data_IF_346758736907
#
_entry.id   IF_346758736907
#
_cell.length_a   1.000
_cell.length_b   1.000
_cell.length_c   1.000
_cell.angle_alpha   90.00
_cell.angle_beta   90.00
_cell.angle_gamma   90.00
#
_symmetry.space_group_name_H-M   'P 1'
#
loop_
_entity.id
_entity.type
_entity.pdbx_description
1 polymer ?
#
# COMPACT_ATOMS: atom_id res chain seq x y z
N UNK A 1 -51.02 97.45 11.68
CA UNK A 1 -51.42 97.58 13.50
C UNK A 1 -52.25 95.67 12.81
N UNK A 2 -51.23 94.63 13.40
CA UNK A 2 -52.23 93.22 13.28
C UNK A 2 -51.84 92.45 12.12
N UNK A 3 -50.98 91.79 12.31
CA UNK A 3 -50.75 90.45 11.05
C UNK A 3 -51.43 89.39 11.39
N UNK A 4 -51.52 88.72 10.29
CA UNK A 4 -52.06 87.50 10.09
C UNK A 4 -51.49 86.65 9.96
N UNK A 5 -51.28 85.77 10.89
CA UNK A 5 -50.39 84.32 10.52
C UNK A 5 -50.95 83.30 9.58
N UNK A 6 -50.64 83.37 8.60
CA UNK A 6 -50.94 81.91 7.68
C UNK A 6 -50.27 80.46 8.41
N UNK A 7 -51.31 79.35 8.53
CA UNK A 7 -50.60 78.24 9.03
C UNK A 7 -50.18 77.69 7.64
N UNK A 8 -49.33 76.73 8.03
CA UNK A 8 -48.84 75.88 6.54
C UNK A 8 -49.35 74.81 7.26
N UNK A 9 -49.93 73.96 6.52
CA UNK A 9 -50.53 72.31 6.23
C UNK A 9 -49.05 71.64 5.86
N UNK A 10 -48.69 70.89 6.93
CA UNK A 10 -47.60 69.89 6.82
C UNK A 10 -48.09 68.26 6.19
N UNK A 11 -47.83 68.16 4.86
CA UNK A 11 -48.15 66.98 4.52
C UNK A 11 -47.49 65.62 4.84
N UNK A 12 -47.61 64.41 5.58
CA UNK A 12 -46.96 63.82 5.87
C UNK A 12 -47.01 62.54 5.15
N UNK A 13 -45.31 62.74 4.30
CA UNK A 13 -45.32 61.20 3.52
C UNK A 13 -45.36 59.72 4.31
N UNK A 14 -46.00 59.09 4.32
CA UNK A 14 -45.97 57.49 4.89
C UNK A 14 -44.81 57.08 3.82
N UNK A 15 -43.97 56.48 4.38
CA UNK A 15 -42.50 55.99 3.44
C UNK A 15 -42.92 54.62 3.86
N UNK A 16 -43.52 53.74 3.42
CA UNK A 16 -43.48 52.27 3.07
C UNK A 16 -41.97 51.38 3.06
N UNK A 17 -41.64 51.29 4.50
CA UNK A 17 -40.20 50.43 4.60
C UNK A 17 -40.79 48.93 3.89
N UNK A 18 -40.02 48.13 2.98
CA UNK A 18 -40.32 47.12 2.23
C UNK A 18 -39.25 46.28 2.97
N UNK A 19 -39.33 45.89 3.98
CA UNK A 19 -37.90 45.43 5.08
C UNK A 19 -37.71 43.59 3.92
N UNK A 20 -37.06 43.67 2.45
CA UNK A 20 -36.29 42.55 1.78
C UNK A 20 -35.70 41.90 2.87
N UNK A 21 -36.06 40.49 3.14
CA UNK A 21 -34.93 39.62 3.81
C UNK A 21 -34.36 39.15 3.00
N UNK A 22 -33.03 39.02 3.26
CA UNK A 22 -31.91 38.14 2.56
C UNK A 22 -32.34 36.90 2.81
N UNK A 23 -32.84 36.14 1.67
CA UNK A 23 -32.73 34.78 1.07
C UNK A 23 -31.20 34.18 1.81
N UNK A 24 -30.81 34.00 3.10
CA UNK A 24 -29.71 33.30 3.28
C UNK A 24 -29.25 31.88 2.67
N UNK A 25 -28.31 32.40 1.56
CA UNK A 25 -27.85 31.06 0.90
C UNK A 25 -27.18 30.16 1.75
N UNK A 26 -27.96 29.51 2.70
CA UNK A 26 -26.98 28.05 3.84
C UNK A 26 -25.58 28.05 2.84
N UNK A 27 -24.76 28.75 3.24
CA UNK A 27 -23.49 28.24 2.20
C UNK A 27 -23.13 26.63 3.06
N UNK A 28 -23.28 25.48 2.45
CA UNK A 28 -23.16 24.26 2.66
C UNK A 28 -21.81 23.96 3.62
N UNK A 29 -21.96 23.75 4.36
CA UNK A 29 -20.54 23.57 5.59
C UNK A 29 -19.59 23.14 4.58
N UNK A 30 -18.53 22.60 4.67
CA UNK A 30 -17.24 22.23 4.17
C UNK A 30 -17.48 20.62 4.38
N UNK A 31 -17.70 20.10 3.79
CA UNK A 31 -17.86 18.69 4.38
C UNK A 31 -16.33 17.92 4.70
N UNK A 32 -16.47 17.25 5.90
CA UNK A 32 -15.22 16.93 6.82
C UNK A 32 -15.09 16.11 5.32
N UNK A 33 -13.26 16.18 5.54
CA UNK A 33 -12.60 15.39 4.84
C UNK A 33 -13.37 13.53 4.92
N UNK A 34 -13.51 12.52 4.11
CA UNK A 34 -13.38 11.47 3.84
C UNK A 34 -12.19 10.87 4.78
N UNK A 35 -12.76 10.10 6.05
CA UNK A 35 -10.97 9.10 6.69
C UNK A 35 -11.14 8.67 5.68
N UNK A 36 -9.39 8.54 5.90
CA UNK A 36 -8.57 7.78 5.48
C UNK A 36 -8.85 6.03 5.03
N UNK A 37 -8.74 5.27 4.05
CA UNK A 37 -9.28 3.87 3.99
C UNK A 37 -8.59 2.86 4.68
N UNK A 38 -8.72 1.90 5.01
CA UNK A 38 -7.64 1.20 5.94
C UNK A 38 -7.39 -0.26 4.42
N UNK A 39 -5.86 -0.60 4.43
CA UNK A 39 -5.95 -2.11 4.06
C UNK A 39 -6.56 -3.18 4.45
N UNK A 40 -7.40 -3.74 3.51
CA UNK A 40 -8.42 -4.36 4.03
C UNK A 40 -8.20 -6.02 2.86
N UNK A 41 -7.52 -6.33 1.65
CA UNK A 41 -6.80 -7.25 1.46
C UNK A 41 -5.91 -7.10 0.43
N UNK A 42 -5.04 -8.11 0.22
CA UNK A 42 -4.23 -8.65 -1.11
C UNK A 42 -5.16 -9.70 -1.86
N UNK A 43 -5.48 -9.14 -3.17
CA UNK A 43 -6.01 -10.33 -3.85
C UNK A 43 -5.15 -11.45 -5.03
N UNK A 44 -4.76 -12.57 -4.78
CA UNK A 44 -4.11 -13.32 -5.59
C UNK A 44 -4.93 -14.13 -6.44
N UNK A 45 -4.53 -14.31 -7.46
CA UNK A 45 -4.91 -15.44 -8.29
C UNK A 45 -4.17 -16.21 -8.55
N UNK A 46 -4.60 -17.90 -8.26
CA UNK A 46 -4.26 -18.49 -7.84
C UNK A 46 -5.00 -20.36 -8.46
N UNK A 47 -3.68 -21.38 -9.00
CA UNK A 47 -4.37 -22.67 -9.92
C UNK A 47 -5.39 -23.22 -8.43
N UNK A 48 -4.64 -23.06 -7.83
CA UNK A 48 -5.07 -24.20 -6.18
C UNK A 48 -5.23 -23.16 -5.28
N UNK A 49 -5.97 -22.51 -4.94
CA UNK A 49 -6.15 -21.69 -3.79
C UNK A 49 -6.00 -22.61 -2.37
N UNK A 50 -6.50 -23.94 -1.97
CA UNK A 50 -6.64 -24.61 -0.82
C UNK A 50 -5.16 -25.37 -0.55
N UNK A 51 -4.20 -24.90 -1.65
CA UNK A 51 -2.70 -25.72 -1.66
C UNK A 51 -2.16 -24.21 -1.33
N UNK A 52 -2.41 -22.89 -1.91
CA UNK A 52 -1.92 -21.82 -1.38
C UNK A 52 -2.29 -21.80 -0.02
N UNK A 53 -3.43 -21.22 0.37
CA UNK A 53 -3.90 -21.66 1.64
C UNK A 53 -2.70 -21.90 2.88
N UNK A 54 -3.03 -23.81 2.47
CA UNK A 54 -2.00 -24.33 3.14
C UNK A 54 -0.76 -24.08 3.65
N UNK A 55 0.05 -23.55 2.19
CA UNK A 55 1.16 -23.27 1.78
C UNK A 55 1.63 -22.08 3.27
N UNK A 56 0.62 -20.92 3.37
CA UNK A 56 0.71 -19.64 3.67
C UNK A 56 0.66 -20.10 5.13
N UNK A 57 -0.88 -20.62 5.86
CA UNK A 57 -0.69 -21.00 6.85
C UNK A 57 0.63 -21.42 7.67
N UNK A 58 1.22 -22.54 6.84
CA UNK A 58 2.08 -23.24 7.40
C UNK A 58 3.51 -22.20 7.77
N UNK A 59 3.87 -21.35 6.46
CA UNK A 59 4.86 -19.91 6.27
C UNK A 59 4.72 -18.97 7.21
N UNK A 60 3.50 -18.97 7.75
CA UNK A 60 2.77 -17.86 8.67
C UNK A 60 2.10 -18.56 9.32
N UNK A 61 2.10 -18.91 10.65
CA UNK A 61 1.91 -19.78 11.28
C UNK A 61 0.10 -19.12 12.44
N UNK A 62 0.63 -17.69 12.55
CA UNK A 62 -0.05 -16.42 13.05
C UNK A 62 -1.53 -16.24 11.99
N UNK A 63 -1.82 -16.51 10.66
CA UNK A 63 -2.52 -16.49 9.93
C UNK A 63 -3.67 -17.97 10.21
N UNK A 64 -5.15 -17.83 9.72
CA UNK A 64 -5.88 -18.89 9.93
C UNK A 64 -6.84 -18.25 8.80
N UNK A 65 -7.07 -19.44 8.38
CA UNK A 65 -7.87 -20.29 7.08
C UNK A 65 -9.37 -19.36 6.84
N UNK A 66 -10.40 -18.64 6.15
CA UNK A 66 -11.29 -18.39 5.70
C UNK A 66 -11.93 -18.05 4.98
N UNK A 67 -12.98 -17.60 4.82
CA UNK A 67 -13.77 -17.48 3.38
C UNK A 67 -14.61 -15.66 3.67
N UNK A 68 -14.48 -15.27 2.55
CA UNK A 68 -14.94 -13.67 2.42
C UNK A 68 -15.43 -13.08 1.08
N UNK A 69 -16.65 -13.37 1.36
CA UNK A 69 -17.23 -13.06 0.46
C UNK A 69 -17.32 -14.47 -0.57
N UNK A 70 -17.57 -15.46 -0.40
CA UNK A 70 -17.20 -16.50 -1.17
C UNK A 70 -15.95 -16.56 -1.66
N UNK A 71 -14.80 -15.89 -1.16
CA UNK A 71 -13.49 -15.95 -1.69
C UNK A 71 -12.74 -16.63 -0.83
N UNK A 72 -12.18 -18.24 -1.10
CA UNK A 72 -11.10 -18.63 -0.06
C UNK A 72 -9.70 -17.55 0.23
N UNK A 73 -9.74 -17.72 1.48
CA UNK A 73 -8.90 -16.50 2.08
C UNK A 73 -8.06 -16.84 3.48
N UNK A 74 -7.04 -16.34 3.35
CA UNK A 74 -6.14 -16.25 4.49
C UNK A 74 -6.63 -14.88 5.30
N UNK A 75 -6.78 -14.80 6.57
CA UNK A 75 -6.71 -13.93 7.53
C UNK A 75 -5.71 -13.42 8.27
N UNK A 76 -4.93 -12.27 8.37
CA UNK A 76 -3.32 -12.15 9.31
C UNK A 76 -4.59 -11.38 10.81
N UNK A 77 -3.57 -11.39 11.96
CA UNK A 77 -3.99 -10.78 13.25
C UNK A 77 -4.23 -9.85 12.89
N UNK A 78 -3.85 -8.84 12.11
CA UNK A 78 -4.34 -7.20 11.79
C UNK A 78 -5.56 -7.14 11.25
N UNK A 79 -6.52 -8.08 11.01
CA UNK A 79 -7.68 -8.07 9.85
C UNK A 79 -7.41 -7.76 8.74
N UNK A 80 -5.94 -8.03 7.87
CA UNK A 80 -5.73 -7.81 6.82
C UNK A 80 -5.95 -9.68 5.92
N UNK A 81 -6.60 -9.37 5.06
CA UNK A 81 -6.85 -10.88 3.80
C UNK A 81 -5.94 -10.88 3.01
N UNK A 82 -6.06 -12.25 2.74
CA UNK A 82 -5.41 -12.85 1.43
C UNK A 82 -6.25 -13.32 1.09
N UNK A 83 -6.40 -12.90 -0.29
CA UNK A 83 -7.83 -13.38 -0.98
C UNK A 83 -7.23 -14.32 -2.17
N UNK A 84 -8.37 -15.62 -2.64
CA UNK A 84 -8.07 -15.93 -3.54
C UNK A 84 -8.92 -16.39 -4.52
N UNK A 85 -8.46 -15.90 -6.22
CA UNK A 85 -9.65 -16.61 -7.04
C UNK A 85 -8.85 -17.41 -7.66
N UNK A 86 -9.49 -18.69 -8.00
CA UNK A 86 -9.18 -19.71 -8.65
C UNK A 86 -8.89 -19.48 -10.70
N UNK A 87 -7.89 -19.66 -11.11
CA UNK A 87 -7.67 -19.56 -12.24
C UNK A 87 -7.00 -20.95 -12.98
N UNK A 88 -7.52 -21.08 -13.88
CA UNK A 88 -7.04 -22.35 -14.93
C UNK A 88 -6.08 -22.33 -15.50
N UNK A 89 -4.78 -21.00 -15.19
CA UNK A 89 -3.73 -21.70 -15.58
C UNK A 89 -2.74 -20.76 -14.98
N UNK A 90 -1.56 -20.81 -14.45
CA UNK A 90 -0.68 -19.92 -13.75
C UNK A 90 -0.83 -18.65 -14.31
N UNK A 91 -0.46 -18.12 -12.85
CA UNK A 91 -1.22 -16.47 -13.49
C UNK A 91 0.22 -15.99 -13.70
N UNK A 92 0.37 -15.02 -14.36
CA UNK A 92 1.43 -14.51 -14.96
C UNK A 92 2.20 -13.42 -13.58
N UNK A 93 3.25 -14.28 -13.18
CA UNK A 93 4.04 -14.04 -12.36
C UNK A 93 5.42 -13.25 -12.48
N UNK A 94 5.41 -12.27 -13.31
CA UNK A 94 6.73 -11.05 -13.74
C UNK A 94 6.50 -9.93 -13.10
N UNK A 95 7.41 -9.98 -11.96
CA UNK A 95 7.04 -8.61 -11.20
C UNK A 95 7.83 -7.38 -12.21
N UNK A 96 8.44 -7.74 -12.83
CA UNK A 96 9.05 -6.41 -13.84
C UNK A 96 8.04 -6.21 -15.10
N UNK A 97 6.76 -6.62 -14.74
CA UNK A 97 5.60 -6.13 -16.20
C UNK A 97 4.85 -5.56 -14.97
N UNK A 98 4.30 -5.66 -14.33
CA UNK A 98 3.49 -4.93 -13.53
C UNK A 98 3.67 -3.95 -12.34
N UNK A 99 2.95 -3.13 -11.90
CA UNK A 99 3.61 -2.64 -10.45
C UNK A 99 4.27 -3.55 -9.12
N UNK A 100 3.46 -4.38 -9.21
CA UNK A 100 3.42 -5.20 -7.55
C UNK A 100 4.92 -6.07 -7.89
N UNK A 101 5.56 -5.90 -6.62
CA UNK A 101 6.68 -6.79 -6.77
C UNK A 101 6.86 -7.90 -5.97
N UNK A 102 6.12 -7.39 -4.51
CA UNK A 102 5.73 -8.89 -3.93
C UNK A 102 5.24 -8.36 -2.64
N UNK A 103 4.79 -8.84 -1.56
CA UNK A 103 4.25 -8.11 -0.23
C UNK A 103 5.00 -9.55 1.03
N UNK A 104 4.47 -8.96 1.91
CA UNK A 104 5.31 -10.06 2.96
C UNK A 104 4.62 -9.41 4.29
N UNK A 105 5.53 -10.33 5.25
CA UNK A 105 4.86 -10.29 6.68
C UNK A 105 5.79 -9.83 7.40
N UNK A 106 5.21 -9.05 8.57
CA UNK A 106 6.34 -9.13 9.88
C UNK A 106 6.27 -10.43 10.49
N UNK A 107 7.60 -10.58 10.92
CA UNK A 107 7.70 -12.24 12.31
C UNK A 107 8.73 -11.32 13.05
N UNK A 108 8.34 -12.18 14.52
CA UNK A 108 9.39 -11.64 15.46
C UNK A 108 10.79 -12.05 15.70
N UNK A 109 10.77 -13.34 14.70
CA UNK A 109 12.52 -13.21 14.76
C UNK A 109 12.94 -13.80 13.61
N UNK A 110 13.54 -12.93 12.33
CA UNK A 110 13.95 -13.70 11.09
C UNK A 110 14.42 -14.86 10.97
N UNK A 111 15.51 -15.19 11.85
CA UNK A 111 16.41 -16.20 12.12
C UNK A 111 16.07 -17.81 12.49
N UNK A 112 14.73 -17.30 13.58
CA UNK A 112 13.97 -18.80 13.71
C UNK A 112 12.91 -19.01 12.80
N UNK A 113 12.62 -18.06 12.17
CA UNK A 113 11.81 -18.35 10.66
C UNK A 113 12.59 -19.25 9.79
N UNK A 114 13.85 -18.68 9.52
CA UNK A 114 14.53 -19.06 8.45
C UNK A 114 14.99 -20.69 9.02
N UNK A 115 15.60 -20.73 10.42
CA UNK A 115 15.93 -21.85 10.66
C UNK A 115 14.83 -23.17 10.53
N UNK A 116 13.37 -22.45 10.87
CA UNK A 116 11.88 -23.26 10.37
C UNK A 116 12.10 -23.58 9.13
N UNK A 117 12.07 -22.61 8.07
CA UNK A 117 12.07 -22.93 6.70
C UNK A 117 13.27 -23.49 6.10
N UNK A 118 13.94 -23.94 6.86
CA UNK A 118 15.52 -25.12 6.54
C UNK A 118 14.56 -26.48 6.47
N UNK A 119 14.04 -26.37 7.79
CA UNK A 119 13.99 -27.51 8.83
C UNK A 119 12.45 -28.68 7.58
N UNK A 120 11.83 -27.28 6.41
CA UNK A 120 10.61 -27.71 5.44
C UNK A 120 10.87 -27.14 4.40
N UNK A 121 11.87 -28.44 3.37
CA UNK A 121 11.52 -28.54 2.33
C UNK A 121 10.67 -27.92 1.41
N UNK A 122 9.48 -28.10 1.77
CA UNK A 122 8.35 -27.59 0.56
C UNK A 122 8.30 -25.92 1.03
N UNK A 123 9.13 -25.49 1.62
CA UNK A 123 8.95 -24.08 1.83
C UNK A 123 10.69 -23.68 1.07
N UNK A 124 10.42 -23.01 -0.26
CA UNK A 124 11.63 -22.65 -0.98
C UNK A 124 12.10 -21.32 -0.13
N UNK A 125 13.63 -20.71 -0.05
CA UNK A 125 13.99 -19.78 0.32
C UNK A 125 14.39 -18.93 -1.07
N UNK A 126 13.88 -18.05 -1.31
CA UNK A 126 14.88 -17.56 -2.21
C UNK A 126 16.36 -16.56 -1.81
N UNK A 127 17.12 -16.78 -3.08
CA UNK A 127 18.50 -16.59 -2.69
C UNK A 127 18.62 -14.60 -1.99
N UNK A 128 19.58 -14.39 -0.89
CA UNK A 128 19.86 -12.94 -1.01
C UNK A 128 20.73 -12.67 -1.44
N UNK A 129 21.48 -11.54 -1.36
CA UNK A 129 22.83 -10.98 -2.29
C UNK A 129 23.96 -10.28 -1.37
N UNK A 130 24.61 -10.30 -2.04
CA UNK A 130 25.77 -9.15 -1.00
C UNK A 130 26.23 -7.80 -1.82
N UNK A 131 25.80 -6.72 -1.46
CA UNK A 131 26.51 -5.68 -2.09
C UNK A 131 27.64 -5.71 -3.14
N UNK A 132 28.56 -6.10 -2.94
CA UNK A 132 29.68 -6.15 -3.82
C UNK A 132 29.54 -6.88 -5.30
N UNK A 133 28.77 -7.81 -5.22
CA UNK A 133 28.77 -9.03 -5.97
C UNK A 133 27.72 -9.59 -6.76
N UNK A 134 26.38 -9.06 -6.09
CA UNK A 134 25.04 -10.51 -5.93
C UNK A 134 25.47 -11.81 -5.97
N UNK A 135 26.23 -12.41 -5.36
CA UNK A 135 26.81 -13.59 -5.10
C UNK A 135 25.47 -14.05 -3.86
N UNK A 136 24.93 -15.22 -4.47
CA UNK A 136 24.20 -15.91 -3.32
C UNK A 136 24.88 -15.71 -1.41
N UNK A 137 24.01 -15.31 -0.88
CA UNK A 137 23.94 -15.66 0.83
C UNK A 137 22.82 -16.09 1.17
N UNK A 138 23.15 -17.17 1.40
CA UNK A 138 21.69 -18.21 1.73
C UNK A 138 21.06 -17.67 3.40
N UNK A 139 21.62 -16.85 3.92
CA UNK A 139 20.74 -15.67 4.82
C UNK A 139 21.23 -14.61 5.16
N UNK A 140 20.22 -13.85 5.08
CA UNK A 140 20.40 -13.37 5.70
C UNK A 140 20.10 -12.12 5.98
N UNK A 141 20.44 -11.90 6.25
CA UNK A 141 19.14 -10.80 7.34
C UNK A 141 20.67 -10.51 8.89
N UNK A 142 21.60 -11.15 8.50
CA UNK A 142 22.51 -10.74 9.19
C UNK A 142 22.35 -9.66 9.67
N UNK A 143 21.78 -8.61 10.34
CA UNK A 143 22.04 -7.04 10.81
C UNK A 143 23.43 -6.81 11.50
N UNK A 144 24.42 -6.92 10.99
CA UNK A 144 25.51 -6.82 11.29
C UNK A 144 25.75 -5.23 12.66
N UNK A 145 25.99 -5.06 13.71
CA UNK A 145 26.68 -3.54 13.77
C UNK A 145 27.25 -2.54 13.08
N UNK A 146 26.79 -1.54 13.32
CA UNK A 146 27.81 -0.43 12.17
C UNK A 146 27.70 -0.63 11.17
N UNK A 147 26.44 -1.43 10.03
CA UNK A 147 27.05 -1.33 8.56
C UNK A 147 25.52 -1.05 8.33
N UNK A 148 25.29 0.15 8.07
CA UNK A 148 23.95 0.68 7.50
C UNK A 148 22.63 0.22 7.43
N UNK A 149 22.37 -0.76 8.11
CA UNK A 149 21.56 -1.46 8.50
C UNK A 149 20.83 -2.69 7.10
N UNK A 150 19.99 -3.23 7.22
CA UNK A 150 19.14 -4.14 6.31
C UNK A 150 19.79 -3.76 4.52
N UNK A 151 20.84 -3.05 4.32
CA UNK A 151 20.37 -2.79 2.89
C UNK A 151 21.66 -3.73 1.89
N UNK A 152 22.44 -4.55 2.98
CA UNK A 152 23.78 -5.42 2.43
C UNK A 152 24.95 -4.44 3.36
N UNK A 153 25.74 -5.61 3.19
CA UNK A 153 26.42 -6.08 3.59
C UNK A 153 27.73 -6.41 2.49
N UNK A 154 28.80 -6.03 2.12
CA UNK A 154 29.72 -7.02 1.54
C UNK A 154 30.35 -8.54 1.81
N UNK A 155 30.33 -9.19 1.44
CA UNK A 155 30.84 -10.48 1.52
C UNK A 155 32.24 -10.33 2.81
N UNK A 156 33.06 -9.10 2.32
CA UNK A 156 34.26 -9.10 2.74
C UNK A 156 34.18 -8.21 4.13
N UNK A 157 33.01 -7.47 4.20
CA UNK A 157 32.63 -6.83 5.69
C UNK A 157 31.95 -7.79 6.80
N UNK A 158 30.76 -9.13 5.49
CA UNK A 158 30.74 -9.78 6.78
C UNK A 158 31.74 -11.05 7.37
N UNK A 159 32.26 -11.69 6.60
CA UNK A 159 33.77 -12.45 7.26
C UNK A 159 34.52 -11.50 8.26
N UNK A 160 34.94 -10.16 7.98
CA UNK A 160 35.85 -9.25 8.63
C UNK A 160 35.01 -9.25 10.29
N UNK A 161 33.60 -9.18 9.96
CA UNK A 161 32.68 -8.97 11.21
C UNK A 161 33.04 -10.06 12.32
N UNK A 162 32.97 -11.68 11.38
CA UNK A 162 32.84 -12.71 11.87
C UNK A 162 34.34 -13.18 12.39
N UNK A 163 35.12 -12.24 11.76
CA UNK A 163 36.70 -12.99 12.35
C UNK A 163 36.76 -12.55 13.61
N UNK A 164 36.27 -11.22 13.34
CA UNK A 164 36.33 -10.03 14.91
C UNK A 164 35.15 -10.68 16.39
N UNK A 165 34.64 -11.93 15.95
CA UNK A 165 33.73 -12.32 16.70
C UNK A 165 32.63 -11.44 17.31
N UNK A 166 31.65 -10.56 16.10
CA UNK A 166 30.30 -9.51 16.40
C UNK A 166 29.33 -10.19 15.93
N UNK A 167 28.64 -10.65 17.00
CA UNK A 167 27.49 -11.42 17.16
C UNK A 167 26.63 -10.13 16.10
N UNK A 168 25.75 -11.03 15.06
CA UNK A 168 24.70 -10.51 14.41
C UNK A 168 23.69 -9.56 15.06
N UNK A 169 22.83 -8.85 14.95
CA UNK A 169 21.22 -8.51 15.47
C UNK A 169 20.38 -9.61 16.01
N UNK A 170 20.21 -10.19 16.65
CA UNK A 170 18.86 -11.27 16.70
C UNK A 170 17.68 -10.59 16.70
N UNK A 171 16.98 -11.52 15.70
CA UNK A 171 16.04 -11.51 15.45
C UNK A 171 15.70 -10.49 13.82
N UNK A 172 16.68 -9.17 13.70
CA UNK A 172 16.36 -8.16 12.86
C UNK A 172 16.66 -9.16 11.78
N UNK A 173 16.30 -8.00 10.50
CA UNK A 173 16.45 -9.13 8.65
C UNK A 173 15.16 -8.74 8.40
N UNK A 174 15.59 -9.07 6.97
CA UNK A 174 14.27 -9.94 5.92
C UNK A 174 15.55 -10.79 5.22
N UNK A 175 14.06 -11.68 4.72
CA UNK A 175 14.14 -12.80 3.44
C UNK A 175 13.28 -13.08 2.84
N UNK A 176 13.29 -14.05 1.70
CA UNK A 176 12.16 -13.98 0.86
C UNK A 176 12.18 -15.78 0.75
N UNK A 177 10.68 -15.95 0.46
CA UNK A 177 10.51 -17.37 0.06
C UNK A 177 9.74 -16.93 -1.02
N UNK A 178 10.26 -18.55 -2.20
CA UNK A 178 9.01 -18.76 -2.98
C UNK A 178 7.49 -19.40 -2.88
N UNK A 179 6.43 -18.80 -3.28
CA UNK A 179 5.22 -18.93 -2.24
C UNK A 179 4.91 -19.91 -3.92
N UNK A 180 3.28 -20.24 -3.80
CA UNK A 180 2.49 -20.91 -4.73
C UNK A 180 2.51 -20.01 -5.99
N UNK A 181 2.29 -20.34 -7.04
CA UNK A 181 1.80 -19.51 -8.42
C UNK A 181 3.29 -18.43 -8.67
N UNK A 182 4.44 -19.34 -7.87
CA UNK A 182 5.76 -18.37 -8.30
C UNK A 182 5.64 -16.99 -7.60
N UNK A 183 4.84 -16.80 -6.51
CA UNK A 183 4.59 -15.64 -5.45
C UNK A 183 6.26 -15.10 -5.09
N UNK A 184 6.64 -14.61 -5.11
CA UNK A 184 7.92 -13.66 -4.12
C UNK A 184 7.26 -13.08 -2.81
N UNK A 185 7.24 -13.87 -1.88
CA UNK A 185 7.03 -13.10 -0.38
C UNK A 185 8.32 -12.48 0.33
N UNK A 186 8.12 -11.44 0.87
CA UNK A 186 9.24 -11.31 2.09
C UNK A 186 8.83 -11.28 3.54
N UNK A 187 9.68 -11.88 4.24
CA UNK A 187 9.42 -11.63 5.63
C UNK A 187 10.74 -11.28 6.33
N UNK A 188 10.02 -10.17 7.09
CA UNK A 188 10.87 -9.08 8.32
C UNK A 188 10.97 -9.39 9.94
N UNK A 189 11.99 -9.38 10.29
CA UNK A 189 12.15 -9.55 11.75
C UNK A 189 12.56 -8.36 12.34
N UNK A 190 12.23 -8.68 13.98
CA UNK A 190 12.58 -7.69 14.82
C UNK A 190 11.22 -6.91 15.04
N UNK A 191 10.06 -7.50 15.28
CA UNK A 191 8.50 -6.81 15.26
C UNK A 191 8.18 -7.71 15.99
N UNK A 192 6.99 -6.90 16.73
CA UNK A 192 6.42 -7.68 18.06
C UNK A 192 5.39 -8.68 17.62
N UNK A 193 5.14 -8.77 16.91
CA UNK A 193 3.72 -9.94 16.41
C UNK A 193 3.98 -9.99 14.70
N UNK A 194 3.66 -11.62 14.95
CA UNK A 194 3.62 -11.70 12.97
C UNK A 194 2.50 -11.51 12.78
N UNK A 195 2.50 -10.80 11.33
CA UNK A 195 1.46 -10.05 10.60
C UNK A 195 1.27 -10.13 9.26
N UNK A 196 0.39 -10.04 8.37
CA UNK A 196 0.71 -9.19 7.07
C UNK A 196 1.11 -7.50 7.27
N UNK A 197 2.08 -7.08 6.26
CA UNK A 197 2.97 -5.59 6.98
C UNK A 197 2.59 -5.06 5.80
N UNK A 198 2.92 -5.66 4.42
CA UNK A 198 3.89 -4.54 3.18
C UNK A 198 3.12 -5.19 1.87
N UNK A 199 2.81 -4.36 0.96
CA UNK A 199 3.18 -4.44 -0.14
C UNK A 199 3.67 -3.98 -1.07
N UNK A 200 5.52 -4.40 -1.85
CA UNK A 200 6.14 -3.52 -2.65
C UNK A 200 5.87 -3.22 -4.08
N UNK A 201 6.17 -2.34 -4.44
CA UNK A 201 5.75 -2.20 -5.88
C UNK A 201 6.64 -0.95 -6.79
N UNK A 202 6.59 -1.15 -7.96
CA UNK A 202 7.64 -0.70 -8.81
C UNK A 202 7.08 0.74 -9.77
N UNK A 203 7.62 1.92 -9.24
CA UNK A 203 7.64 2.75 -10.18
C UNK A 203 8.16 3.44 -10.88
N UNK A 204 7.87 4.44 -11.45
CA UNK A 204 8.90 5.48 -12.59
C UNK A 204 9.00 6.19 -11.75
N UNK A 205 8.49 6.97 -11.02
CA UNK A 205 8.22 8.03 -10.29
C UNK A 205 7.66 7.79 -8.46
N UNK A 206 8.52 7.07 -7.59
CA UNK A 206 7.95 6.64 -6.14
C UNK A 206 7.41 7.51 -5.70
N UNK A 207 7.72 8.86 -5.55
CA UNK A 207 7.09 10.18 -4.96
C UNK A 207 6.24 10.63 -5.28
N UNK A 208 6.08 10.71 -6.71
CA UNK A 208 4.86 10.60 -7.41
C UNK A 208 3.91 9.91 -6.72
N UNK A 209 4.00 8.36 -6.70
CA UNK A 209 3.23 7.40 -6.69
C UNK A 209 2.55 8.27 -4.97
N UNK A 210 3.45 8.22 -3.82
CA UNK A 210 3.36 8.37 -3.07
C UNK A 210 2.47 9.71 -2.70
N UNK A 211 2.70 10.64 -3.82
CA UNK A 211 1.65 11.99 -3.72
C UNK A 211 -0.01 11.64 -3.82
N UNK A 212 0.44 10.93 -5.34
CA UNK A 212 -1.10 10.37 -5.85
C UNK A 212 -2.17 9.79 -4.79
N UNK A 213 -1.42 8.40 -4.10
CA UNK A 213 -2.60 8.37 -2.46
C UNK A 213 -2.50 9.01 -1.21
N UNK A 214 -2.00 10.05 -1.08
CA UNK A 214 -1.91 11.34 -0.44
C UNK A 214 -3.39 11.98 -0.96
N UNK A 215 -3.14 12.55 -1.76
CA UNK A 215 -4.15 13.34 -2.59
C UNK A 215 -5.36 12.61 -2.57
N UNK A 216 -5.35 11.04 -3.43
CA UNK A 216 -6.75 10.79 -3.60
C UNK A 216 -7.33 9.96 -2.76
N UNK A 217 -6.35 9.49 -1.83
CA UNK A 217 -6.72 8.15 -0.91
C UNK A 217 -6.72 8.76 0.64
N UNK A 218 -6.19 10.16 0.75
CA UNK A 218 -6.05 10.85 2.13
C UNK A 218 -4.83 9.59 3.00
N UNK A 219 -3.84 8.79 1.60
CA UNK A 219 -3.00 8.29 2.76
C UNK A 219 -1.93 8.87 3.74
N UNK A 220 -2.14 8.18 5.06
CA UNK A 220 -1.02 8.42 5.84
C UNK A 220 0.58 8.15 5.22
N UNK A 221 1.14 8.75 5.90
CA UNK A 221 2.94 8.87 6.01
C UNK A 221 3.74 7.59 6.88
N UNK A 222 4.34 7.03 6.55
CA UNK A 222 5.12 6.42 7.66
C UNK A 222 6.30 7.31 8.11
N UNK A 223 6.34 7.76 9.43
CA UNK A 223 7.04 8.12 10.36
C UNK A 223 8.71 8.57 9.99
N UNK A 224 8.76 9.59 10.07
CA UNK A 224 10.11 10.33 9.15
C UNK A 224 10.08 10.60 7.92
N UNK A 225 8.87 10.31 6.93
CA UNK A 225 8.53 10.65 5.94
C UNK A 225 7.72 11.54 5.88
N UNK A 226 8.40 12.49 4.72
CA UNK A 226 7.55 13.73 4.09
C UNK A 226 7.04 14.02 2.95
N UNK A 227 5.74 14.69 2.93
CA UNK A 227 4.75 15.06 2.19
C UNK A 227 5.61 15.47 0.86
N UNK A 228 4.97 14.88 -0.33
CA UNK A 228 5.37 15.35 -1.38
C UNK A 228 4.73 16.35 -2.17
N UNK A 229 5.16 17.25 -3.03
CA UNK A 229 4.53 18.03 -3.69
C UNK A 229 4.71 17.72 -5.62
N UNK A 230 3.72 18.06 -6.13
CA UNK A 230 3.72 18.14 -7.57
C UNK A 230 5.11 18.53 -7.99
N UNK A 231 5.68 19.30 -7.44
CA UNK A 231 7.16 20.13 -7.64
C UNK A 231 8.24 19.25 -7.63
N UNK A 232 8.12 18.61 -6.45
CA UNK A 232 9.19 17.92 -6.02
C UNK A 232 8.97 16.19 -5.92
N UNK A 233 8.00 15.84 -6.77
CA UNK A 233 7.54 14.19 -6.72
C UNK A 233 8.59 13.62 -7.85
N UNK A 234 9.24 14.52 -9.09
CA UNK A 234 9.68 13.68 -9.96
C UNK A 234 11.08 13.02 -9.57
N UNK A 235 11.52 11.97 -9.61
CA UNK A 235 12.79 11.89 -9.69
C UNK A 235 13.73 12.16 -10.44
N UNK A 236 14.94 12.68 -10.21
CA UNK A 236 16.06 13.86 -11.15
C UNK A 236 16.79 12.31 -11.57
N UNK A 237 16.58 12.38 -12.80
CA UNK A 237 17.46 11.22 -13.72
C UNK A 237 18.87 10.96 -13.32
N UNK A 238 19.79 10.13 -13.09
CA UNK A 238 21.16 9.30 -12.35
C UNK A 238 20.89 9.51 -11.11
N UNK A 239 20.20 10.03 -9.88
CA UNK A 239 19.61 9.78 -8.70
C UNK A 239 18.66 8.20 -8.13
N UNK A 240 19.09 7.40 -9.27
CA UNK A 240 18.76 6.02 -9.15
C UNK A 240 19.87 5.21 -8.66
N UNK A 241 19.93 4.65 -7.73
CA UNK A 241 20.86 3.60 -7.17
C UNK A 241 20.44 2.10 -6.89
N UNK A 242 20.86 1.37 -8.12
CA UNK A 242 20.99 -0.10 -8.08
C UNK A 242 21.78 -0.81 -7.09
N UNK A 243 20.81 -1.73 -5.82
CA UNK A 243 21.94 -2.43 -5.37
C UNK A 243 21.59 -4.11 -5.59
N UNK A 244 22.76 -4.86 -5.88
CA UNK A 244 23.42 -5.02 -7.30
C UNK A 244 22.94 -5.94 -7.93
N UNK A 245 22.82 -5.78 -8.58
CA UNK A 245 22.08 -6.25 -10.19
C UNK A 245 20.43 -6.19 -10.17
N UNK A 246 19.87 -5.63 -10.90
CA UNK A 246 18.88 -5.38 -11.30
C UNK A 246 18.03 -6.57 -11.50
N UNK A 247 18.55 -7.73 -12.06
CA UNK A 247 17.45 -8.83 -12.46
C UNK A 247 17.70 -9.60 -11.84
N UNK A 248 18.30 -9.47 -10.00
CA UNK A 248 18.65 -10.77 -9.42
C UNK A 248 16.60 -10.54 -8.08
N UNK A 249 16.17 -11.61 -7.76
CA UNK A 249 15.92 -11.11 -6.82
C UNK A 249 15.79 -10.76 -5.42
N UNK A 250 15.02 -9.86 -5.17
CA UNK A 250 14.75 -9.20 -4.03
C UNK A 250 15.70 -7.90 -4.06
N UNK A 251 16.35 -7.71 -4.94
CA UNK A 251 17.08 -6.33 -5.19
C UNK A 251 15.79 -5.29 -5.69
N UNK A 252 16.81 -4.01 -5.22
CA UNK A 252 15.77 -2.71 -5.88
C UNK A 252 16.73 -1.74 -6.31
N UNK A 253 16.14 -0.75 -6.58
CA UNK A 253 16.70 0.55 -6.93
C UNK A 253 15.75 1.97 -6.33
N UNK A 254 17.07 2.57 -5.55
CA UNK A 254 16.23 3.72 -5.15
C UNK A 254 16.00 4.67 -5.83
N UNK A 255 15.60 5.89 -5.56
CA UNK A 255 14.79 6.27 -4.30
C UNK A 255 13.47 5.66 -4.06
N UNK A 256 12.79 5.49 -2.99
CA UNK A 256 11.81 4.65 -2.72
C UNK A 256 11.06 5.63 -1.60
N UNK A 257 9.81 5.52 -2.40
CA UNK A 257 8.55 6.33 -1.21
C UNK A 257 7.52 5.13 -0.46
N UNK A 258 6.60 5.92 0.10
CA UNK A 258 5.67 4.52 0.61
C UNK A 258 4.45 5.67 1.60
N UNK A 259 3.33 4.62 1.36
CA UNK A 259 1.99 5.17 2.60
C UNK A 259 1.85 4.09 3.35
N UNK A 260 0.74 4.66 4.41
CA UNK A 260 0.33 3.44 5.52
C UNK A 260 -1.16 3.56 4.96
N UNK A 261 -1.54 2.30 4.99
CA UNK A 261 -3.08 2.50 5.44
C UNK A 261 -3.80 1.64 6.23
N UNK A 262 -4.00 1.94 7.74
CA UNK A 262 -4.02 1.48 9.03
C UNK A 262 -2.40 1.40 9.24
N UNK A 263 -2.11 -0.30 9.30
CA UNK A 263 -0.97 -0.94 9.73
C UNK A 263 -0.21 -0.91 8.59
N UNK A 264 -0.37 -1.23 7.56
CA UNK A 264 0.10 -1.85 6.67
C UNK A 264 0.25 -0.92 5.21
N UNK A 265 1.84 -1.02 4.61
CA UNK A 265 2.54 -0.22 3.88
C UNK A 265 2.02 -0.67 2.82
N UNK A 266 2.30 0.06 1.70
CA UNK A 266 2.30 0.47 0.45
C UNK A 266 3.53 1.44 0.13
N UNK A 267 5.04 0.18 -0.70
CA UNK A 267 6.10 1.67 -1.14
C UNK A 267 6.13 1.08 -2.28
N UNK A 268 6.93 2.25 -2.88
CA UNK A 268 7.44 2.07 -4.83
C UNK A 268 8.89 2.20 -4.59
N UNK A 269 9.42 1.64 -5.50
CA UNK A 269 10.71 1.35 -5.91
C UNK A 269 11.27 2.08 -6.80
N UNK A 270 12.04 2.58 -7.59
CA UNK A 270 12.39 2.79 -9.08
C UNK A 270 11.91 1.49 -9.45
N UNK A 271 11.61 1.42 -10.93
CA UNK A 271 11.22 0.35 -11.72
C UNK A 271 12.70 0.26 -12.50
N UNK A 272 12.32 -1.65 -12.43
CA UNK A 272 14.21 -2.03 -12.96
C UNK A 272 14.20 -1.73 -14.14
N UNK A 273 13.18 -1.66 -15.48
CA UNK A 273 12.96 -1.95 -16.86
C UNK A 273 12.42 -0.82 -17.78
N UNK A 274 12.63 -0.88 -18.53
CA UNK A 274 12.91 0.25 -19.49
C UNK A 274 11.02 -0.23 -20.13
N UNK A 275 10.58 -1.18 -19.71
CA UNK A 275 9.51 -1.54 -20.74
C UNK A 275 8.32 -1.25 -19.60
N UNK A 276 7.21 -0.71 -20.23
CA UNK A 276 6.14 0.42 -19.24
C UNK A 276 5.48 -0.67 -18.29
N UNK A 277 4.82 -0.17 -17.56
CA UNK A 277 4.30 -1.44 -16.61
C UNK A 277 2.75 -1.85 -17.68
N UNK A 278 1.59 -2.41 -17.25
CA UNK A 278 0.85 -2.90 -17.49
C UNK A 278 -0.53 -2.82 -16.30
N UNK A 279 -1.48 -3.00 -16.85
CA UNK A 279 -2.43 -2.99 -15.63
C UNK A 279 -2.27 -4.61 -14.91
N UNK A 280 -2.56 -4.72 -13.55
CA UNK A 280 -2.36 -6.10 -12.65
C UNK A 280 -3.26 -6.78 -13.06
N UNK A 281 -4.41 -7.01 -13.58
CA UNK A 281 -5.71 -7.15 -13.42
C UNK A 281 -5.13 -8.82 -14.05
N UNK A 282 -5.37 -9.87 -13.60
CA UNK A 282 -5.54 -11.17 -14.16
C UNK A 282 -3.70 -11.79 -14.19
N UNK A 283 -3.42 -11.01 -13.46
CA UNK A 283 -1.44 -10.95 -13.17
C UNK A 283 -1.54 -11.93 -11.90
N UNK A 284 -0.54 -12.64 -11.23
CA UNK A 284 -0.33 -13.19 -9.85
C UNK A 284 -1.25 -12.32 -8.49
N UNK A 285 -0.44 -11.31 -8.19
CA UNK A 285 -1.34 -10.35 -7.62
C UNK A 285 -2.15 -9.13 -8.66
N UNK A 286 -3.67 -9.31 -8.49
CA UNK A 286 -4.12 -9.18 -8.89
C UNK A 286 -4.93 -7.23 -8.84
N UNK A 287 -4.96 -7.19 -7.33
CA UNK A 287 -5.28 -6.41 -6.91
C UNK A 287 -5.12 -6.18 -5.59
N UNK A 288 -4.93 -4.56 -4.95
CA UNK A 288 -4.91 -4.71 -3.45
C UNK A 288 -6.62 -3.61 -2.79
N UNK A 289 -7.37 -4.08 -1.78
CA UNK A 289 -8.43 -3.83 -1.15
C UNK A 289 -8.39 -2.89 -0.24
N UNK A 290 -8.63 -1.80 -0.40
CA UNK A 290 -9.04 -0.89 1.04
C UNK A 290 -10.21 -0.61 1.71
N UNK A 291 -10.59 -0.92 2.52
CA UNK A 291 -11.66 -0.82 3.16
C UNK A 291 -12.24 0.57 3.18
N UNK A 292 -13.83 1.70 2.92
CA UNK A 292 -14.08 2.55 3.42
C UNK A 292 -15.10 2.96 3.97
N UNK A 293 -15.83 3.44 4.53
CA UNK A 293 -17.08 3.86 5.34
C UNK A 293 -17.90 4.20 4.54
N UNK A 294 -18.24 4.70 3.06
CA UNK A 294 -19.46 5.29 2.36
C UNK A 294 -18.42 5.26 0.93
N UNK A 295 -18.65 4.12 0.09
CA UNK A 295 -18.31 3.86 -0.91
C UNK A 295 -19.00 5.42 -2.21
N UNK A 296 -20.14 5.67 -2.09
CA UNK A 296 -20.33 6.46 -2.95
C UNK A 296 -19.68 8.59 -2.85
N UNK A 297 -19.74 8.31 -1.11
CA UNK A 297 -19.15 9.35 -1.01
C UNK A 297 -17.58 9.61 -2.09
N UNK A 298 -16.33 8.25 -1.75
CA UNK A 298 -15.16 7.98 -2.50
C UNK A 298 -15.52 8.18 -3.90
N UNK A 299 -16.50 7.64 -4.32
CA UNK A 299 -17.07 6.98 -5.77
C UNK A 299 -17.41 9.00 -6.70
N UNK A 300 -17.96 9.54 -5.66
CA UNK A 300 -18.01 11.20 -6.01
C UNK A 300 -16.56 11.88 -6.05
N UNK A 301 -15.84 11.56 -5.40
CA UNK A 301 -14.61 12.20 -5.00
C UNK A 301 -13.36 11.69 -5.53
N UNK A 302 -13.74 10.66 -6.16
CA UNK A 302 -12.34 10.34 -7.21
C UNK A 302 -12.81 10.57 -8.37
N UNK A 303 -13.95 10.60 -8.72
CA UNK A 303 -14.36 10.82 -10.34
C UNK A 303 -13.94 12.58 -10.49
N UNK A 304 -14.45 13.68 -9.62
CA UNK A 304 -14.28 14.31 -9.70
C UNK A 304 -12.73 14.94 -9.60
N UNK A 305 -11.83 14.43 -9.02
CA UNK A 305 -10.75 14.44 -9.36
C UNK A 305 -9.65 13.79 -10.51
N UNK A 306 -10.33 13.16 -11.47
CA UNK A 306 -9.97 12.66 -12.47
C UNK A 306 -9.35 11.46 -12.49
N UNK A 307 -9.97 10.61 -11.08
CA UNK A 307 -9.30 9.41 -10.92
C UNK A 307 -9.68 8.39 -11.86
N UNK A 308 -9.04 7.56 -12.83
CA UNK A 308 -9.70 6.43 -13.73
C UNK A 308 -10.41 5.13 -12.87
N UNK A 309 -11.98 5.29 -13.17
CA UNK A 309 -12.51 4.45 -12.59
C UNK A 309 -12.32 2.92 -13.57
N UNK A 310 -11.73 1.54 -13.56
CA UNK A 310 -12.03 0.03 -14.09
C UNK A 310 -12.87 -0.11 -13.66
N UNK A 311 -13.53 -0.21 -12.86
CA UNK A 311 -14.77 -0.82 -12.72
C UNK A 311 -15.57 0.19 -11.20
N UNK A 312 -17.39 0.37 -12.29
CA UNK A 312 -17.99 1.64 -11.80
C UNK A 312 -18.90 0.78 -9.93
N UNK A 313 -19.15 1.08 -9.00
CA UNK A 313 -19.67 0.31 -8.00
C UNK A 313 -20.69 -0.94 -8.62
N UNK A 314 -19.89 -1.89 -7.46
CA UNK A 314 -20.63 -3.00 -7.85
C UNK A 314 -20.91 -4.06 -6.50
N UNK A 315 -22.21 -4.84 -6.93
CA UNK A 315 -22.28 -5.61 -5.64
C UNK A 315 -20.84 -6.91 -5.42
N UNK A 316 -20.62 -7.18 -4.60
CA UNK A 316 -19.05 -8.06 -3.53
C UNK A 316 -19.85 -9.07 -2.87
N UNK A 317 -20.53 -10.09 -3.00
CA UNK A 317 -21.45 -10.69 -1.64
C UNK A 317 -22.15 -9.70 -1.17
N UNK A 318 -21.88 -9.57 -0.07
CA UNK A 318 -23.38 -8.75 0.97
C UNK A 318 -22.28 -7.25 1.38
N UNK A 319 -21.39 -7.39 0.46
CA UNK A 319 -21.32 -5.62 0.40
C UNK A 319 -20.77 -5.16 -1.39
N UNK A 320 -20.88 -3.41 -1.07
CA UNK A 320 -20.18 -2.82 -2.40
C UNK A 320 -19.40 -2.84 -2.40
N UNK A 321 -18.51 -2.63 -3.80
CA UNK A 321 -17.15 -2.31 -3.81
C UNK A 321 -17.03 -1.47 -5.31
N UNK A 322 -15.49 -0.93 -5.26
CA UNK A 322 -15.54 -0.23 -6.96
C UNK A 322 -14.08 -0.34 -7.36
N UNK A 323 -13.60 -0.58 -8.50
CA UNK A 323 -12.39 -0.57 -8.56
C UNK A 323 -11.60 1.10 -9.55
N UNK A 324 -10.51 0.88 -8.88
CA UNK A 324 -9.85 2.12 -9.45
C UNK A 324 -8.35 2.05 -10.10
N UNK A 325 -7.68 2.54 -10.85
CA UNK A 325 -6.44 2.69 -11.52
C UNK A 325 -5.46 3.42 -10.56
N UNK A 326 -4.48 2.81 -10.27
CA UNK A 326 -3.29 3.70 -9.32
C UNK A 326 -2.21 4.33 -10.63
N UNK A 327 -0.97 4.81 -9.72
CA UNK A 327 -0.71 5.69 -10.83
C UNK A 327 0.55 4.51 -11.36
N UNK A 328 0.62 3.44 -10.94
CA UNK A 328 1.53 2.56 -11.67
C UNK A 328 0.74 1.23 -12.62
N UNK A 329 -0.55 1.57 -12.73
CA UNK A 329 -1.80 0.85 -13.50
C UNK A 329 -1.90 0.26 -13.04
N UNK A 330 -1.69 -0.48 -11.06
CA UNK A 330 -2.00 -1.41 -10.31
C UNK A 330 -3.83 -0.46 -10.08
N UNK A 331 -4.50 -2.09 -10.26
CA UNK A 331 -5.68 -2.13 -9.52
C UNK A 331 -6.02 -1.79 -8.04
N UNK A 332 -6.51 -1.12 -7.54
CA UNK A 332 -6.96 -0.68 -6.37
C UNK A 332 -8.35 -1.34 -6.25
N UNK A 333 -8.81 -1.85 -5.25
CA UNK A 333 -10.38 -2.22 -5.03
C UNK A 333 -10.78 -1.19 -3.65
N UNK A 334 -11.75 -0.21 -3.64
CA UNK A 334 -12.79 0.30 -3.00
C UNK A 334 -13.48 -0.56 -2.29
N UNK A 335 -13.46 -1.01 -1.04
CA UNK A 335 -15.08 -2.06 -0.22
C UNK A 335 -15.51 -1.42 0.70
N UNK A 336 -17.03 -1.11 0.70
CA UNK A 336 -17.44 -0.47 1.51
C UNK A 336 -18.16 -1.53 2.86
N UNK A 337 -17.32 -0.86 4.05
CA UNK A 337 -17.22 -1.61 5.19
C UNK A 337 -18.41 -0.65 6.27
N UNK A 338 -19.10 -1.42 7.24
CA UNK A 338 -19.57 -0.62 8.51
C UNK A 338 -18.79 0.34 9.11
N UNK A 339 -18.87 1.59 9.45
CA UNK A 339 -18.37 2.26 10.12
C UNK A 339 -18.08 1.55 11.65
N UNK A 340 -17.07 1.44 11.73
CA UNK A 340 -16.29 1.12 12.69
C UNK A 340 -15.62 -0.86 13.22
N UNK A 341 -15.76 -1.40 11.55
CA UNK A 341 -15.14 -2.37 11.41
C UNK A 341 -13.71 -2.40 11.15
N UNK A 342 -13.11 -3.58 11.98
CA UNK A 342 -11.81 -3.32 12.02
C UNK A 342 -10.97 -3.51 10.39
#
# INVERSE_FOLDING_TARGET
MTGIKRGRMKTVWLVALLCAWPMGVDAAEPESPLPAPRFHHLHLNSVNPDKAIAFYAKAFPSTSKTVWNGFPALASPNNVMVLFTKVSAPPRADPQATAYWHFGWNVMDERKNLEFYKEHPEITLAPLYTTDEGGTVHVNSDTWPGTGGILGLTKAQIADAKAKGVQPLGGAGFSYLRGPDNALIEYAGNYPAERFNHVHMHQENPYCAQLWYQKHLNASLPVGIFPRTEANCVVVRGAERSWPGLEKEGMYRTPSAGVIFGDVAMNWYMRQTETPLVGTRGHLIDHVGLSVGNLDAWAAKLRSEGVTVLRRPYRLGDTRAMMIEGPSHEAVELVEMPAGSP
#
